data_IF_939630724840
#
_entry.id   IF_939630724840
#
_cell.length_a   1.000
_cell.length_b   1.000
_cell.length_c   1.000
_cell.angle_alpha   90.00
_cell.angle_beta   90.00
_cell.angle_gamma   90.00
#
_symmetry.space_group_name_H-M   'P 1'
#
loop_
_entity.id
_entity.type
_entity.pdbx_description
1 polymer ?
#
# COMPACT_ATOMS: atom_id res chain seq x y z
N UNK A 1 13.44 -15.65 11.73
CA UNK A 1 14.71 -15.50 10.88
C UNK A 1 14.95 -14.35 10.23
N UNK A 2 15.42 -13.27 10.47
CA UNK A 2 16.20 -12.15 8.84
C UNK A 2 16.73 -12.99 7.65
N UNK A 3 16.67 -12.85 6.77
CA UNK A 3 16.83 -13.09 5.66
C UNK A 3 18.46 -12.46 5.53
N UNK A 4 19.37 -13.34 4.65
CA UNK A 4 20.74 -13.31 4.58
C UNK A 4 20.63 -11.39 4.09
N UNK A 5 22.06 -10.72 4.73
CA UNK A 5 22.46 -9.47 3.81
C UNK A 5 23.05 -9.95 2.49
N UNK A 6 22.81 -9.23 1.77
CA UNK A 6 23.86 -9.16 0.11
C UNK A 6 25.36 -8.48 0.67
N UNK A 7 26.34 -9.49 0.73
CA UNK A 7 27.27 -8.72 0.53
C UNK A 7 27.98 -8.94 -0.36
N UNK A 8 28.36 -7.65 -1.28
CA UNK A 8 28.87 -7.70 -2.44
C UNK A 8 30.41 -7.63 -2.03
N UNK A 9 31.27 -8.37 -3.14
CA UNK A 9 33.00 -8.58 -3.07
C UNK A 9 32.94 -7.25 -4.00
N UNK A 10 34.19 -5.89 -2.63
CA UNK A 10 34.73 -5.45 -3.63
C UNK A 10 36.08 -6.05 -4.83
N UNK A 11 35.48 -5.55 -6.24
CA UNK A 11 35.95 -5.89 -6.63
C UNK A 11 37.48 -4.90 -7.38
N UNK A 12 38.33 -4.94 -6.65
CA UNK A 12 39.41 -4.33 -7.27
C UNK A 12 39.68 -4.14 -8.37
N UNK A 13 39.63 -2.73 -9.08
CA UNK A 13 39.58 -2.68 -10.96
C UNK A 13 40.87 -2.01 -11.11
N UNK A 14 42.21 -3.25 -11.16
CA UNK A 14 43.30 -3.58 -11.78
C UNK A 14 42.91 -3.51 -13.08
N UNK A 15 43.11 -2.26 -14.04
CA UNK A 15 42.59 -2.21 -15.04
C UNK A 15 43.31 -3.10 -16.11
N UNK A 16 42.37 -4.18 -16.46
CA UNK A 16 43.00 -4.73 -18.38
C UNK A 16 41.55 -4.72 -18.94
N UNK A 17 41.44 -4.56 -19.95
CA UNK A 17 40.90 -5.12 -21.45
C UNK A 17 39.39 -5.62 -21.32
N UNK A 18 38.14 -5.32 -21.05
CA UNK A 18 37.14 -6.02 -22.10
C UNK A 18 36.12 -4.98 -20.86
N UNK A 19 35.69 -3.86 -20.71
CA UNK A 19 34.68 -3.17 -19.82
C UNK A 19 33.42 -3.15 -21.25
N UNK A 20 32.44 -4.30 -20.29
CA UNK A 20 30.55 -4.35 -20.76
C UNK A 20 30.51 -2.86 -20.34
N UNK A 21 30.23 -2.31 -21.45
CA UNK A 21 30.24 -0.73 -21.81
C UNK A 21 28.43 -0.67 -21.09
N UNK A 22 28.61 -0.31 -19.64
CA UNK A 22 27.71 0.41 -18.83
C UNK A 22 27.43 1.77 -19.83
N UNK A 23 25.98 1.87 -20.54
CA UNK A 23 25.85 2.85 -20.95
C UNK A 23 25.50 4.22 -19.88
N UNK A 24 26.28 5.01 -19.22
CA UNK A 24 26.55 5.85 -18.65
C UNK A 24 25.17 6.99 -18.73
N UNK A 25 24.65 6.99 -20.37
CA UNK A 25 23.80 7.65 -21.06
C UNK A 25 22.62 7.43 -21.08
N UNK A 26 21.72 6.51 -20.50
CA UNK A 26 20.26 6.14 -20.78
C UNK A 26 19.50 7.86 -20.55
N UNK A 27 18.95 8.22 -21.73
CA UNK A 27 18.10 9.45 -21.96
C UNK A 27 17.24 9.70 -20.79
N UNK A 28 17.81 10.46 -19.85
CA UNK A 28 16.43 10.79 -18.79
C UNK A 28 16.24 12.28 -19.95
N UNK A 29 14.14 11.80 -19.63
CA UNK A 29 13.32 12.31 -20.16
C UNK A 29 13.84 13.31 -19.32
N UNK A 30 14.04 14.48 -19.43
CA UNK A 30 13.49 15.95 -18.53
C UNK A 30 12.53 16.01 -18.89
N UNK A 31 11.68 16.64 -17.50
CA UNK A 31 10.13 16.66 -18.02
C UNK A 31 9.68 17.77 -19.23
N UNK A 32 9.10 17.25 -20.58
CA UNK A 32 8.69 18.17 -21.28
C UNK A 32 7.41 18.14 -20.92
N UNK A 33 6.71 19.32 -21.43
CA UNK A 33 5.41 19.91 -21.02
C UNK A 33 4.62 18.29 -21.14
N UNK A 34 3.90 17.44 -20.66
CA UNK A 34 3.38 15.94 -20.93
C UNK A 34 2.04 16.45 -21.76
N UNK A 35 2.39 15.87 -23.06
CA UNK A 35 1.22 15.34 -24.00
C UNK A 35 0.41 13.68 -23.04
N UNK A 36 -0.59 14.06 -21.88
CA UNK A 36 -1.26 12.93 -21.52
C UNK A 36 -1.19 11.83 -22.39
N UNK A 37 -0.10 10.51 -22.69
CA UNK A 37 -1.11 9.50 -23.53
C UNK A 37 -2.29 9.24 -22.56
N UNK A 38 -2.93 8.85 -23.90
CA UNK A 38 -4.57 8.07 -23.09
C UNK A 38 -4.70 7.23 -22.57
N UNK A 39 -5.64 6.95 -21.67
CA UNK A 39 -5.57 5.76 -20.34
C UNK A 39 -5.49 4.81 -21.11
N UNK A 40 -4.52 3.77 -21.29
CA UNK A 40 -4.92 2.33 -21.51
C UNK A 40 -5.81 1.53 -21.03
N UNK A 41 -6.70 1.01 -21.56
CA UNK A 41 -7.24 -0.03 -20.94
C UNK A 41 -6.93 -1.29 -21.03
N UNK A 42 -7.26 -1.62 -19.07
CA UNK A 42 -6.55 -3.46 -19.03
C UNK A 42 -6.56 -4.24 -20.27
N UNK A 43 -8.03 -4.26 -20.98
CA UNK A 43 -8.21 -5.25 -22.25
C UNK A 43 -7.51 -4.64 -23.41
N UNK A 44 -6.95 -3.38 -23.57
CA UNK A 44 -6.10 -3.29 -25.16
C UNK A 44 -4.40 -3.56 -24.57
N UNK A 45 -4.27 -3.58 -23.13
CA UNK A 45 -2.90 -3.93 -22.19
C UNK A 45 -2.57 -5.29 -22.58
N UNK A 46 -3.94 -6.32 -22.54
CA UNK A 46 -3.63 -7.71 -22.37
C UNK A 46 -4.00 -8.70 -23.77
N UNK A 47 -4.78 -7.38 -24.99
CA UNK A 47 -4.33 -7.76 -26.07
C UNK A 47 -2.73 -8.02 -27.15
N UNK A 48 -2.32 -7.21 -26.11
CA UNK A 48 -0.88 -6.61 -26.78
C UNK A 48 0.50 -7.39 -26.07
N UNK A 49 0.25 -8.44 -25.29
CA UNK A 49 0.93 -8.91 -23.96
C UNK A 49 2.41 -9.74 -25.37
N UNK A 50 1.44 -10.58 -26.12
CA UNK A 50 2.26 -11.10 -27.29
C UNK A 50 2.76 -10.14 -28.31
N UNK A 51 2.57 -9.18 -27.99
CA UNK A 51 3.05 -7.87 -29.13
C UNK A 51 4.08 -6.94 -29.00
N UNK A 52 5.15 -7.59 -27.97
CA UNK A 52 5.80 -6.87 -27.40
C UNK A 52 5.47 -5.27 -26.20
N UNK A 53 4.97 -6.37 -25.31
CA UNK A 53 4.86 -5.63 -23.81
C UNK A 53 5.73 -4.60 -23.33
N UNK A 54 5.77 -3.55 -23.44
CA UNK A 54 6.79 -3.20 -22.82
C UNK A 54 6.89 -1.63 -21.76
N UNK A 55 7.34 -2.10 -20.42
CA UNK A 55 6.95 -0.73 -19.57
C UNK A 55 7.96 0.66 -20.59
N UNK A 56 7.48 1.70 -19.85
CA UNK A 56 7.72 2.79 -20.09
C UNK A 56 9.56 3.02 -19.55
N UNK A 57 10.75 3.16 -19.81
CA UNK A 57 11.97 3.81 -19.38
C UNK A 57 12.52 4.53 -17.80
N UNK A 58 12.72 3.85 -17.10
CA UNK A 58 12.93 4.82 -15.73
C UNK A 58 14.17 4.15 -15.60
N UNK A 59 15.04 4.74 -14.06
CA UNK A 59 16.35 5.01 -13.62
C UNK A 59 15.89 4.63 -12.32
N UNK A 60 16.51 3.88 -11.53
CA UNK A 60 16.51 3.35 -9.85
C UNK A 60 16.68 4.43 -9.34
N UNK A 61 17.03 5.60 -9.54
CA UNK A 61 17.24 6.93 -8.79
C UNK A 61 16.68 7.67 -8.71
N UNK A 62 15.52 7.83 -9.98
CA UNK A 62 14.20 7.93 -9.81
C UNK A 62 13.41 7.38 -8.81
N UNK A 63 12.78 6.35 -8.82
CA UNK A 63 11.98 5.36 -8.23
C UNK A 63 12.93 5.87 -6.49
N UNK A 64 13.96 5.91 -6.24
CA UNK A 64 14.79 5.82 -4.11
C UNK A 64 14.06 7.21 -3.95
N UNK A 65 14.12 8.49 -5.25
CA UNK A 65 14.01 9.53 -4.60
C UNK A 65 12.52 10.15 -4.85
N UNK A 66 11.61 9.35 -5.21
CA UNK A 66 10.00 9.06 -5.36
C UNK A 66 10.01 8.73 -4.19
N UNK A 67 10.39 7.74 -3.48
CA UNK A 67 9.81 7.43 -1.63
C UNK A 67 10.85 7.92 -1.08
N UNK A 68 11.51 8.22 -0.87
CA UNK A 68 12.27 9.16 0.48
C UNK A 68 12.08 10.58 0.76
N UNK A 69 12.08 11.18 -1.20
CA UNK A 69 11.04 12.95 -0.61
C UNK A 69 9.88 12.34 0.06
N UNK A 70 8.86 11.66 -0.25
CA UNK A 70 7.49 11.20 0.33
C UNK A 70 7.66 10.92 1.64
N UNK A 71 7.95 10.01 1.99
CA UNK A 71 8.66 9.79 3.34
C UNK A 71 9.51 10.71 4.60
N UNK A 72 10.43 11.53 4.57
CA UNK A 72 10.50 12.69 4.93
C UNK A 72 9.71 13.77 5.19
N UNK A 73 9.20 13.97 4.43
CA UNK A 73 7.88 14.97 4.05
C UNK A 73 7.07 14.51 5.20
N UNK A 74 6.61 13.16 5.05
CA UNK A 74 5.85 12.87 6.33
C UNK A 74 6.31 12.75 7.95
N UNK A 75 7.45 12.12 7.71
CA UNK A 75 8.40 12.32 9.10
C UNK A 75 8.38 13.26 9.75
N UNK A 76 8.84 14.50 8.76
CA UNK A 76 8.70 15.84 9.07
C UNK A 76 7.23 16.37 9.51
N UNK A 77 6.68 16.32 8.82
CA UNK A 77 4.89 16.91 9.09
C UNK A 77 4.76 16.30 10.17
N UNK A 78 4.62 15.07 10.64
CA UNK A 78 4.17 14.91 11.86
C UNK A 78 5.19 13.92 12.85
N UNK A 79 6.29 14.86 12.84
CA UNK A 79 6.96 14.82 14.19
C UNK A 79 6.37 15.51 15.29
N UNK A 80 5.40 16.32 15.11
CA UNK A 80 4.55 17.31 15.88
C UNK A 80 3.15 16.90 15.42
N UNK A 81 2.28 16.18 15.90
CA UNK A 81 1.40 15.51 15.80
C UNK A 81 0.12 16.37 17.00
N UNK A 82 -1.32 16.28 16.06
CA UNK A 82 -2.23 16.36 17.02
C UNK A 82 -2.62 15.20 17.94
N UNK A 83 -2.96 13.89 17.19
CA UNK A 83 -3.01 13.01 17.41
C UNK A 83 -1.74 11.68 17.47
N UNK A 84 -1.99 10.68 17.92
CA UNK A 84 -1.12 9.59 18.04
C UNK A 84 -1.87 8.31 18.38
N UNK A 85 -2.55 7.42 17.17
CA UNK A 85 -2.98 6.15 17.46
C UNK A 85 -1.71 5.31 17.56
N UNK A 86 -1.35 4.21 18.92
CA UNK A 86 -0.66 3.17 18.65
C UNK A 86 -1.37 1.82 18.64
N UNK A 87 -1.17 0.98 17.62
CA UNK A 87 -1.72 0.30 16.80
C UNK A 87 -2.79 -0.01 15.96
N UNK A 88 -2.98 -0.19 14.90
CA UNK A 88 -3.68 -0.31 13.82
C UNK A 88 -4.48 -1.82 13.63
N UNK A 89 -4.64 -1.57 14.69
CA UNK A 89 -5.79 -3.37 15.32
C UNK A 89 -7.24 -2.63 14.45
N UNK A 90 -8.01 -3.77 14.76
CA UNK A 90 -9.50 -3.29 14.47
C UNK A 90 -9.83 -1.97 15.24
N UNK A 91 -9.53 -1.65 16.59
CA UNK A 91 -10.10 -0.62 17.77
C UNK A 91 -9.42 0.84 16.96
N UNK A 92 -8.18 0.22 16.81
CA UNK A 92 -7.27 1.79 16.03
C UNK A 92 -7.77 2.19 15.10
N UNK A 93 -7.84 1.12 14.12
CA UNK A 93 -8.61 1.83 12.65
C UNK A 93 -9.84 2.32 12.69
N UNK A 94 -10.60 2.07 13.35
CA UNK A 94 -11.83 2.02 13.85
C UNK A 94 -11.95 3.68 14.27
N UNK A 95 -11.01 3.79 15.42
CA UNK A 95 -11.00 5.39 16.15
C UNK A 95 -10.20 6.05 15.08
N UNK A 96 -9.60 5.67 13.94
CA UNK A 96 -8.94 6.90 13.27
C UNK A 96 -9.74 7.03 12.41
N UNK A 97 -10.58 6.03 11.27
CA UNK A 97 -11.68 6.55 10.88
C UNK A 97 -12.57 7.38 11.36
N UNK A 98 -13.25 7.13 12.47
CA UNK A 98 -14.28 7.97 12.91
C UNK A 98 -13.52 9.31 12.96
N UNK A 99 -11.80 9.89 13.96
CA UNK A 99 -11.75 11.04 13.87
C UNK A 99 -11.50 11.76 12.69
N UNK A 100 -10.60 10.72 11.96
CA UNK A 100 -10.42 11.50 10.76
C UNK A 100 -11.71 11.64 9.49
N UNK A 101 -12.58 11.30 9.55
CA UNK A 101 -13.92 11.97 9.36
C UNK A 101 -14.68 13.12 9.99
N UNK A 102 -14.77 13.42 11.07
CA UNK A 102 -14.82 14.15 11.69
C UNK A 102 -14.26 15.77 12.07
N UNK A 103 -13.30 15.42 11.89
CA UNK A 103 -12.12 16.42 12.54
C UNK A 103 -11.17 16.05 11.05
N UNK A 104 -11.18 16.12 10.49
CA UNK A 104 -10.50 16.52 8.47
C UNK A 104 -9.23 17.62 9.17
N UNK A 105 -9.16 18.27 10.28
CA UNK A 105 -8.27 19.51 10.38
C UNK A 105 -6.94 19.07 11.22
N UNK A 106 -7.49 17.82 11.78
CA UNK A 106 -6.55 17.10 12.71
C UNK A 106 -5.14 16.46 12.04
N UNK A 107 -4.20 17.00 12.52
CA UNK A 107 -3.38 15.42 11.96
C UNK A 107 -2.98 14.53 13.13
N UNK A 108 -3.82 13.23 12.34
CA UNK A 108 -3.91 11.83 12.90
C UNK A 108 -2.54 11.15 12.70
N UNK A 109 -1.60 10.88 13.67
CA UNK A 109 -0.88 9.60 13.41
C UNK A 109 -0.99 8.46 13.27
N UNK A 110 -0.96 7.18 13.23
CA UNK A 110 -1.19 6.43 12.94
C UNK A 110 -0.26 5.20 13.22
N UNK A 111 0.72 4.69 14.47
CA UNK A 111 1.65 4.36 14.50
C UNK A 111 1.34 2.53 14.53
N UNK A 112 1.79 2.22 13.91
CA UNK A 112 1.66 0.22 13.64
C UNK A 112 2.77 -0.31 13.97
N UNK A 113 3.47 -1.53 14.55
CA UNK A 113 4.84 -2.19 14.90
C UNK A 113 5.16 -3.08 13.42
N UNK A 114 3.78 -3.72 13.33
CA UNK A 114 3.93 -4.69 11.80
C UNK A 114 3.86 -4.27 10.91
N UNK A 115 4.64 -4.55 9.59
CA UNK A 115 4.96 -4.50 8.30
C UNK A 115 2.86 -4.08 7.40
N UNK A 116 1.83 -5.67 7.98
CA UNK A 116 0.57 -5.23 7.95
C UNK A 116 -0.03 -4.72 9.18
N UNK A 117 -0.76 -3.55 8.46
CA UNK A 117 -1.12 -3.19 10.09
C UNK A 117 -2.61 -4.46 9.97
N UNK A 118 -3.61 -3.95 10.52
CA UNK A 118 -5.40 -4.92 10.61
C UNK A 118 -4.85 -5.57 11.91
N UNK A 119 -3.77 -5.83 12.93
CA UNK A 119 -3.35 -7.35 14.06
C UNK A 119 -4.18 -7.84 13.72
N UNK A 120 -5.04 -8.39 14.84
CA UNK A 120 -5.96 -9.83 14.93
C UNK A 120 -7.41 -9.45 14.12
N UNK A 121 -7.40 -8.53 13.35
CA UNK A 121 -8.89 -8.62 12.24
C UNK A 121 -8.23 -9.12 10.82
N UNK A 122 -7.25 -9.91 10.89
CA UNK A 122 -7.36 -10.87 9.54
C UNK A 122 -8.11 -11.83 9.62
N UNK A 123 -8.43 -12.59 10.53
CA UNK A 123 -9.00 -13.86 10.76
C UNK A 123 -10.50 -13.19 11.91
N UNK A 124 -11.51 -14.58 11.89
CA UNK A 124 -12.18 -14.98 13.05
C UNK A 124 -11.62 -16.02 14.10
N UNK A 125 -12.16 -17.00 15.14
CA UNK A 125 -11.62 -17.81 15.95
C UNK A 125 -11.09 -18.75 15.76
N UNK A 126 -9.65 -19.43 16.23
CA UNK A 126 -9.22 -20.75 15.38
C UNK A 126 -8.67 -20.64 13.81
N UNK A 127 -8.52 -19.55 13.49
CA UNK A 127 -8.31 -19.26 12.36
C UNK A 127 -9.47 -19.78 11.60
N UNK A 128 -10.36 -19.71 11.67
CA UNK A 128 -11.51 -19.45 10.73
C UNK A 128 -11.72 -18.23 10.03
N UNK A 129 -12.29 -17.70 9.11
CA UNK A 129 -12.61 -16.56 8.71
C UNK A 129 -13.64 -15.87 9.02
N UNK A 130 -14.79 -16.19 9.55
CA UNK A 130 -16.02 -15.66 9.68
C UNK A 130 -15.86 -14.39 10.87
N UNK A 131 -16.05 -13.18 10.75
CA UNK A 131 -16.31 -12.25 11.44
C UNK A 131 -17.76 -12.02 11.79
N UNK A 132 -17.74 -12.42 13.61
CA UNK A 132 -19.10 -11.98 14.03
C UNK A 132 -19.19 -10.98 14.95
N UNK A 133 -20.22 -10.21 14.34
CA UNK A 133 -20.34 -8.77 14.78
C UNK A 133 -21.63 -8.63 15.75
N UNK A 134 -21.80 -8.11 17.10
CA UNK A 134 -23.26 -8.29 17.42
C UNK A 134 -24.18 -6.62 17.25
N UNK A 135 -25.19 -6.56 17.43
CA UNK A 135 -26.02 -5.36 16.86
C UNK A 135 -25.68 -4.40 18.39
N UNK A 136 -25.68 -2.79 18.54
CA UNK A 136 -25.71 -2.22 17.15
C UNK A 136 -24.81 -1.97 16.45
N UNK A 137 -23.49 -2.80 16.57
CA UNK A 137 -22.40 -2.77 15.41
C UNK A 137 -22.50 -2.85 14.02
N UNK A 138 -23.37 -3.56 13.51
CA UNK A 138 -23.74 -3.73 12.35
C UNK A 138 -23.96 -2.03 11.67
N UNK A 139 -23.89 -1.32 12.09
CA UNK A 139 -24.46 0.32 11.70
C UNK A 139 -23.21 0.55 11.33
N UNK A 140 -22.07 0.28 12.27
CA UNK A 140 -20.72 1.05 11.61
C UNK A 140 -20.12 0.59 10.20
N UNK A 141 -20.69 -1.44 10.00
CA UNK A 141 -20.46 -1.90 8.78
C UNK A 141 -20.87 -1.43 7.51
N UNK A 142 -22.38 -0.72 7.95
CA UNK A 142 -22.76 -0.13 6.97
C UNK A 142 -22.36 1.51 6.82
N UNK A 143 -21.66 1.87 7.54
CA UNK A 143 -20.61 3.35 7.46
C UNK A 143 -19.64 2.98 6.26
N UNK A 144 -19.00 1.87 6.64
CA UNK A 144 -17.90 1.24 5.93
C UNK A 144 -18.25 0.91 4.51
N UNK A 145 -19.60 0.53 4.31
CA UNK A 145 -20.06 0.08 3.31
C UNK A 145 -19.10 -1.48 3.22
N UNK A 146 -19.44 -2.10 4.19
CA UNK A 146 -18.91 -3.80 4.53
C UNK A 146 -20.21 -4.41 3.95
N UNK A 147 -20.44 -5.60 3.27
CA UNK A 147 -21.17 -6.33 3.38
C UNK A 147 -21.23 -7.65 4.49
N UNK A 148 -22.58 -7.93 5.05
CA UNK A 148 -22.60 -8.89 6.16
C UNK A 148 -24.02 -9.78 5.78
N UNK A 149 -23.87 -10.87 6.74
CA UNK A 149 -25.38 -11.94 6.40
C UNK A 149 -25.86 -11.55 8.09
N UNK A 150 -27.14 -10.98 8.09
CA UNK A 150 -28.07 -10.73 9.22
C UNK A 150 -28.82 -12.26 9.75
N UNK A 151 -28.54 -12.29 11.02
CA UNK A 151 -28.18 -13.71 11.94
C UNK A 151 -29.38 -13.05 13.20
N UNK A 152 -30.36 -11.96 13.45
CA UNK A 152 -30.84 -11.65 14.05
C UNK A 152 -30.14 -10.80 15.07
N UNK A 153 -29.55 -11.11 16.40
CA UNK A 153 -29.37 -10.51 17.44
C UNK A 153 -27.60 -9.96 17.03
N UNK A 154 -26.95 -10.75 15.83
CA UNK A 154 -25.82 -10.65 14.86
C UNK A 154 -25.84 -10.44 13.80
N UNK A 155 -24.88 -10.04 13.45
CA UNK A 155 -24.40 -10.32 11.92
C UNK A 155 -23.07 -10.76 11.67
N UNK A 156 -22.71 -11.17 10.68
CA UNK A 156 -21.27 -12.26 9.91
C UNK A 156 -20.85 -11.75 8.62
N UNK A 157 -19.69 -11.24 8.88
CA UNK A 157 -18.92 -11.03 7.73
C UNK A 157 -17.96 -11.96 6.95
N UNK A 158 -18.63 -12.53 5.65
CA UNK A 158 -18.40 -13.90 5.37
C UNK A 158 -16.78 -13.64 4.94
N UNK A 159 -15.83 -12.94 4.10
CA UNK A 159 -14.46 -12.73 4.33
C UNK A 159 -14.17 -11.30 4.69
N UNK A 160 -13.26 -10.99 5.52
CA UNK A 160 -12.49 -9.86 5.80
C UNK A 160 -11.68 -9.04 4.52
N UNK A 161 -11.86 -9.83 4.01
CA UNK A 161 -11.48 -8.78 2.29
C UNK A 161 -12.23 -9.73 1.31
N UNK A 162 -13.30 -9.21 0.64
CA UNK A 162 -13.84 -9.56 -0.41
C UNK A 162 -15.15 -8.57 -0.68
N UNK A 163 -15.02 -7.94 -2.14
CA UNK A 163 -16.07 -6.97 -2.25
C UNK A 163 -16.52 -8.30 -3.37
N UNK A 164 -17.59 -8.65 -2.77
CA UNK A 164 -18.82 -9.48 -3.73
C UNK A 164 -19.37 -8.46 -4.69
N UNK A 165 -19.02 -8.36 -6.09
CA UNK A 165 -19.60 -8.12 -6.63
C UNK A 165 -21.07 -9.08 -7.26
N UNK A 166 -22.10 -8.58 -7.28
CA UNK A 166 -23.04 -9.43 -7.85
C UNK A 166 -22.76 -10.72 -9.29
N UNK A 167 -22.75 -11.64 -9.20
CA UNK A 167 -22.83 -11.94 -10.56
C UNK A 167 -23.94 -12.12 -11.34
#
# INVERSE_FOLDING_TARGET
>A
MSPPVATFDEVNTSRNGNSFAIKKDLPVHTKGNGQVKAHQTLETMASNWENGFTFAPIRESQVSRAMTRRYFQDLDNYAESDIVIVGAGSCGLSAAYMLGKQRPDLKIALIEASVSPGGGAWLGGQLFSAMVMRKPADAFLRDLGVEYDDEGDFVVVKHAVSPSHPM
#
